data_IF_413448796018
#
_entry.id   IF_413448796018
#
_cell.length_a   1.000
_cell.length_b   1.000
_cell.length_c   1.000
_cell.angle_alpha   90.00
_cell.angle_beta   90.00
_cell.angle_gamma   90.00
#
_symmetry.space_group_name_H-M   'P 1'
#
loop_
_entity.id
_entity.type
_entity.pdbx_description
1 polymer ?
#
# COMPACT_ATOMS: atom_id res chain seq x y z
N UNK A 1 -13.61 4.35 18.68
CA UNK A 1 -14.20 3.06 19.95
C UNK A 1 -13.42 2.06 19.17
N UNK A 2 -12.40 1.36 20.24
CA UNK A 2 -12.34 0.02 20.04
C UNK A 2 -12.99 -0.74 20.99
N UNK A 3 -13.52 -1.73 20.69
CA UNK A 3 -13.81 -3.16 21.72
C UNK A 3 -13.03 -3.49 22.43
N UNK A 4 -13.72 -3.69 23.63
CA UNK A 4 -12.48 -4.26 24.86
C UNK A 4 -12.20 -5.85 24.26
N UNK A 5 -11.19 -6.17 24.42
CA UNK A 5 -10.68 -7.89 23.99
C UNK A 5 -11.21 -8.71 25.35
N UNK A 6 -12.68 -9.19 25.06
CA UNK A 6 -13.12 -10.16 26.21
C UNK A 6 -11.98 -10.88 26.75
N UNK A 7 -12.03 -10.79 27.91
CA UNK A 7 -11.36 -11.63 29.14
C UNK A 7 -12.65 -12.46 29.33
N UNK A 8 -12.11 -14.03 28.48
CA UNK A 8 -12.55 -15.18 28.95
C UNK A 8 -11.94 -15.95 28.92
N UNK A 9 -10.90 -16.46 30.21
CA UNK A 9 -10.36 -17.89 30.48
C UNK A 9 -8.89 -18.05 29.33
N UNK A 10 -7.92 -17.52 30.37
CA UNK A 10 -6.39 -17.98 29.76
C UNK A 10 -5.70 -18.53 28.59
N UNK A 11 -6.79 -18.53 27.61
CA UNK A 11 -6.22 -18.96 26.23
C UNK A 11 -5.58 -18.03 25.09
N UNK A 12 -3.99 -17.88 25.68
CA UNK A 12 -3.33 -17.70 24.69
C UNK A 12 -3.02 -17.99 23.92
N UNK A 13 -2.58 -17.32 22.64
CA UNK A 13 -2.56 -17.21 21.07
C UNK A 13 -0.96 -17.00 20.68
N UNK A 14 -0.67 -18.40 19.87
CA UNK A 14 0.72 -18.72 19.64
C UNK A 14 0.71 -18.00 18.86
N UNK A 15 0.19 -17.43 18.15
CA UNK A 15 0.15 -16.47 16.85
C UNK A 15 -0.65 -15.33 16.78
N UNK A 16 -0.32 -13.94 16.60
CA UNK A 16 -0.75 -12.98 16.89
C UNK A 16 -0.58 -12.08 15.57
N UNK A 17 -1.40 -11.61 15.00
CA UNK A 17 -1.72 -10.54 13.55
C UNK A 17 -1.65 -9.25 13.88
N UNK A 18 -0.48 -8.48 13.51
CA UNK A 18 -0.77 -6.94 13.83
C UNK A 18 -0.82 -6.34 12.60
N UNK A 19 -2.04 -4.97 12.31
CA UNK A 19 -1.99 -4.30 11.25
C UNK A 19 -2.62 -2.81 11.82
N UNK A 20 -1.65 -2.08 12.36
CA UNK A 20 -2.06 -0.77 12.82
C UNK A 20 -1.62 0.42 11.78
N UNK A 21 -1.47 2.05 12.08
CA UNK A 21 -0.73 3.10 11.79
C UNK A 21 0.30 2.61 12.22
N UNK A 22 1.23 2.70 12.47
CA UNK A 22 2.54 3.12 13.03
C UNK A 22 3.43 2.08 13.37
N UNK A 23 4.63 2.57 13.41
CA UNK A 23 5.49 1.52 14.11
C UNK A 23 5.35 1.53 15.43
N UNK A 24 5.42 2.63 16.26
CA UNK A 24 4.93 3.14 17.72
C UNK A 24 3.68 2.19 18.51
N UNK A 25 2.40 2.15 17.61
CA UNK A 25 1.33 1.61 17.99
C UNK A 25 1.58 -0.26 17.56
N UNK A 26 2.55 -0.36 16.94
CA UNK A 26 2.71 -1.85 16.94
C UNK A 26 3.22 -1.97 18.49
N UNK A 27 4.75 -1.29 18.59
CA UNK A 27 5.05 -1.61 19.83
C UNK A 27 4.22 -1.38 21.14
N UNK A 28 3.20 -0.40 21.18
CA UNK A 28 2.21 -0.37 22.15
C UNK A 28 1.72 -1.90 22.22
N UNK A 29 1.04 -1.94 20.99
CA UNK A 29 0.02 -3.29 21.05
C UNK A 29 0.79 -4.67 21.57
N UNK A 30 2.08 -4.77 21.23
CA UNK A 30 3.00 -5.96 21.40
C UNK A 30 3.43 -6.06 22.84
N UNK A 31 3.70 -4.44 23.51
CA UNK A 31 3.64 -4.98 25.33
C UNK A 31 2.75 -4.91 25.75
N UNK A 32 1.01 -4.66 25.64
CA UNK A 32 -0.01 -4.92 26.41
C UNK A 32 -0.09 -6.12 25.63
N UNK A 33 0.30 -6.91 25.18
CA UNK A 33 0.00 -8.76 24.41
C UNK A 33 1.28 -8.96 25.01
N UNK A 34 2.48 -8.40 25.62
CA UNK A 34 3.69 -9.62 26.56
C UNK A 34 3.05 -9.20 28.26
N UNK A 35 2.84 -8.02 28.31
CA UNK A 35 1.99 -7.75 29.69
C UNK A 35 1.17 -8.68 30.20
N UNK A 36 0.72 -9.75 29.40
CA UNK A 36 -0.33 -10.81 29.39
C UNK A 36 0.25 -11.88 30.27
N UNK A 37 1.75 -12.22 30.60
CA UNK A 37 2.51 -13.25 31.26
C UNK A 37 2.88 -14.20 30.08
N UNK A 38 2.59 -14.33 28.88
CA UNK A 38 3.00 -15.00 27.81
C UNK A 38 3.32 -14.87 26.77
N UNK A 39 4.47 -14.52 26.35
CA UNK A 39 4.78 -14.18 24.65
C UNK A 39 4.27 -15.25 23.73
N UNK A 40 3.75 -14.59 22.53
CA UNK A 40 3.01 -15.09 21.26
C UNK A 40 4.68 -16.20 20.87
N UNK A 41 4.13 -17.33 20.20
CA UNK A 41 5.42 -17.84 19.51
C UNK A 41 6.01 -16.85 17.91
N UNK A 42 4.85 -16.55 17.49
CA UNK A 42 4.90 -16.01 16.07
C UNK A 42 3.99 -14.69 16.07
N UNK A 43 4.64 -13.10 15.79
CA UNK A 43 4.09 -12.05 15.48
C UNK A 43 4.09 -12.14 14.13
N UNK A 44 3.01 -12.35 12.87
CA UNK A 44 3.02 -11.61 11.96
C UNK A 44 2.34 -9.96 11.71
N UNK A 45 3.14 -9.18 11.06
CA UNK A 45 2.83 -8.01 10.86
C UNK A 45 2.93 -6.91 9.75
N UNK A 46 1.78 -7.15 9.61
CA UNK A 46 0.94 -6.27 7.82
C UNK A 46 1.10 -4.55 8.42
N UNK A 47 1.38 -4.12 9.31
CA UNK A 47 1.79 -2.37 8.91
C UNK A 47 2.73 -1.97 8.21
N UNK A 48 2.27 -0.75 7.56
CA UNK A 48 3.36 -0.24 6.77
C UNK A 48 4.35 0.70 7.27
N UNK A 49 5.10 0.24 8.30
CA UNK A 49 6.67 0.93 8.70
C UNK A 49 7.35 0.89 8.18
N UNK A 50 8.83 1.93 8.82
CA UNK A 50 9.89 1.77 8.16
C UNK A 50 10.86 0.99 8.39
N UNK A 51 11.95 0.31 7.90
CA UNK A 51 12.68 -0.94 8.13
C UNK A 51 13.76 -0.81 9.23
N UNK A 52 13.95 0.31 9.82
CA UNK A 52 14.63 0.71 11.10
C UNK A 52 13.25 0.11 12.32
N UNK A 53 12.29 0.67 12.26
CA UNK A 53 10.99 0.74 13.16
C UNK A 53 11.03 -1.00 13.25
N UNK A 54 10.67 -1.41 12.44
CA UNK A 54 10.37 -3.09 12.00
C UNK A 54 11.33 -4.11 12.99
N UNK A 55 13.23 -3.59 12.59
CA UNK A 55 13.67 -4.03 13.09
C UNK A 55 14.43 -3.97 14.67
N UNK A 56 13.91 -2.96 15.49
CA UNK A 56 13.72 -2.51 16.42
C UNK A 56 12.56 -3.45 17.35
N UNK A 57 11.15 -3.63 16.77
CA UNK A 57 10.33 -4.48 16.66
C UNK A 57 10.91 -6.02 17.03
N UNK A 58 11.56 -6.22 15.96
CA UNK A 58 12.00 -7.80 15.59
C UNK A 58 12.51 -7.88 16.85
N UNK A 59 13.90 -6.89 17.37
CA UNK A 59 14.96 -7.14 17.96
C UNK A 59 14.17 -7.01 19.67
N UNK A 60 13.02 -6.56 20.14
CA UNK A 60 12.11 -6.27 20.87
C UNK A 60 11.35 -7.71 21.30
N UNK A 61 10.73 -8.40 20.04
CA UNK A 61 10.07 -9.58 20.52
C UNK A 61 11.19 -10.69 20.22
N UNK A 62 12.46 -10.90 20.25
CA UNK A 62 13.35 -11.46 20.11
C UNK A 62 14.15 -12.20 21.48
N UNK A 63 13.95 -10.93 22.50
CA UNK A 63 14.25 -11.01 23.86
C UNK A 63 13.32 -11.69 24.72
N UNK A 64 12.18 -12.10 23.82
CA UNK A 64 10.41 -12.89 24.45
C UNK A 64 10.74 -14.24 23.92
N UNK A 65 11.65 -14.18 23.24
CA UNK A 65 11.87 -15.60 21.86
C UNK A 65 10.61 -15.87 20.98
N UNK A 66 9.90 -14.59 20.76
CA UNK A 66 8.98 -14.46 19.58
C UNK A 66 9.32 -14.10 18.44
N UNK A 67 9.35 -15.24 17.31
CA UNK A 67 9.65 -14.82 15.95
C UNK A 67 8.71 -13.60 15.22
N UNK A 68 9.15 -12.52 14.51
CA UNK A 68 8.28 -12.08 14.11
C UNK A 68 8.36 -11.91 12.19
N UNK A 69 7.23 -12.64 11.93
CA UNK A 69 7.04 -12.07 10.05
C UNK A 69 6.63 -11.16 9.90
N UNK A 70 7.69 -10.07 9.21
CA UNK A 70 6.90 -9.40 8.22
C UNK A 70 6.03 -9.68 7.36
N UNK A 71 4.94 -8.99 7.40
CA UNK A 71 3.48 -9.52 6.24
C UNK A 71 2.84 -8.24 5.39
N UNK A 72 3.74 -7.24 5.03
CA UNK A 72 2.86 -6.19 4.35
C UNK A 72 2.03 -6.40 3.26
N UNK A 73 0.92 -6.40 3.26
CA UNK A 73 0.02 -6.51 2.14
C UNK A 73 -0.45 -5.19 1.21
N UNK A 74 -0.51 -6.08 0.21
CA UNK A 74 -1.00 -4.86 -1.45
C UNK A 74 -2.63 -5.24 -1.49
N UNK A 75 -3.50 -4.11 -1.24
CA UNK A 75 -4.58 -4.05 -1.72
C UNK A 75 -5.64 -2.45 -0.84
N UNK A 76 -6.14 -2.35 -1.29
CA UNK A 76 -7.34 -1.37 -0.41
C UNK A 76 -8.94 -2.07 -0.14
N UNK A 77 -9.41 -1.37 0.34
CA UNK A 77 -11.09 -2.17 1.03
C UNK A 77 -11.60 -2.97 -0.63
N UNK A 78 -11.65 -2.10 -1.59
CA UNK A 78 -12.05 -2.64 -2.93
C UNK A 78 -11.52 -4.15 -3.22
N UNK A 79 -10.19 -4.28 -2.92
CA UNK A 79 -9.27 -5.09 -3.34
C UNK A 79 -9.48 -6.12 -2.72
N UNK A 80 -9.55 -5.84 -1.22
CA UNK A 80 -10.35 -6.92 -0.17
C UNK A 80 -11.08 -7.73 -0.78
N UNK A 81 -12.71 -7.21 -0.50
CA UNK A 81 -13.19 -7.26 -0.80
C UNK A 81 -13.41 -8.24 -1.99
N UNK A 82 -12.92 -7.96 -2.72
CA UNK A 82 -12.61 -8.86 -4.15
C UNK A 82 -12.23 -10.15 -3.88
N UNK A 83 -11.11 -10.03 -2.94
CA UNK A 83 -10.73 -11.35 -2.44
C UNK A 83 -9.09 -11.43 -3.32
N UNK A 84 -8.86 -10.13 -3.88
CA UNK A 84 -7.80 -9.92 -4.80
C UNK A 84 -6.50 -9.61 -3.77
N UNK A 85 -6.58 -9.96 -2.75
CA UNK A 85 -5.35 -8.90 -1.91
C UNK A 85 -4.06 -10.15 -1.53
N UNK A 86 -2.72 -9.22 -2.13
CA UNK A 86 -1.63 -10.01 -1.92
C UNK A 86 -0.60 -9.69 -0.94
N UNK A 87 -0.02 -10.56 -0.35
CA UNK A 87 1.13 -10.43 0.92
C UNK A 87 2.40 -11.34 0.57
N UNK A 88 3.37 -10.27 0.85
CA UNK A 88 4.55 -10.61 0.69
C UNK A 88 4.96 -10.95 2.03
N UNK A 89 6.02 -11.59 2.14
CA UNK A 89 6.63 -12.05 3.44
C UNK A 89 8.19 -12.23 3.93
N UNK A 90 8.55 -11.67 5.22
CA UNK A 90 9.83 -12.20 4.82
C UNK A 90 10.31 -12.18 6.70
N UNK A 91 11.30 -13.11 6.78
CA UNK A 91 11.15 -13.38 8.40
C UNK A 91 11.82 -15.11 8.29
N UNK A 92 11.97 -15.41 9.88
CA UNK A 92 12.45 -16.87 9.85
C UNK A 92 11.56 -17.98 8.70
N UNK A 93 12.15 -18.87 8.36
CA UNK A 93 11.26 -19.33 7.18
C UNK A 93 10.38 -20.39 7.93
N UNK A 94 10.71 -20.87 9.22
CA UNK A 94 9.39 -21.81 9.86
C UNK A 94 9.08 -21.14 10.53
N UNK A 95 8.97 -19.96 11.08
CA UNK A 95 7.71 -18.88 10.86
C UNK A 95 6.89 -18.63 10.00
N UNK A 96 7.09 -18.61 9.11
CA UNK A 96 6.64 -18.00 7.67
C UNK A 96 5.63 -19.65 7.44
N UNK A 97 6.26 -20.78 7.01
CA UNK A 97 5.50 -21.86 6.96
C UNK A 97 4.71 -22.79 7.67
N UNK A 98 4.79 -22.18 9.31
CA UNK A 98 3.76 -21.94 10.14
C UNK A 98 2.37 -21.54 9.94
N UNK A 99 2.55 -20.42 8.99
CA UNK A 99 1.34 -19.14 9.32
C UNK A 99 1.41 -19.24 7.76
N UNK A 100 1.96 -19.77 7.14
CA UNK A 100 1.40 -19.05 5.43
C UNK A 100 0.05 -20.12 4.80
N UNK A 101 -0.36 -20.91 5.74
CA UNK A 101 -1.69 -21.63 5.11
C UNK A 101 -2.94 -20.29 5.68
N UNK A 102 -2.69 -19.42 6.76
CA UNK A 102 -3.30 -18.40 7.55
C UNK A 102 -3.10 -16.57 6.17
N UNK A 103 -2.50 -16.95 5.92
CA UNK A 103 -1.69 -15.96 4.80
C UNK A 103 -2.43 -15.91 3.66
N UNK A 104 -2.53 -17.10 2.73
CA UNK A 104 -3.05 -17.77 1.93
C UNK A 104 -4.87 -17.41 2.04
N UNK A 105 -5.12 -18.22 2.75
CA UNK A 105 -6.76 -17.54 3.44
C UNK A 105 -7.50 -16.16 3.38
N UNK A 106 -6.42 -15.41 3.42
CA UNK A 106 -6.74 -13.67 3.19
C UNK A 106 -6.19 -13.12 2.25
N UNK A 107 -5.51 -13.82 0.93
CA UNK A 107 -5.13 -13.11 -0.05
C UNK A 107 -5.13 -14.39 -1.19
N UNK A 108 -5.52 -13.78 -2.29
CA UNK A 108 -5.17 -14.60 -3.64
C UNK A 108 -3.66 -14.85 -4.25
N UNK A 109 -2.54 -14.44 -3.18
CA UNK A 109 -0.99 -14.74 -3.12
C UNK A 109 -0.25 -14.30 -2.68
N UNK A 110 0.81 -15.28 -1.80
CA UNK A 110 1.18 -15.25 -1.02
C UNK A 110 3.07 -15.37 -1.09
N UNK A 111 3.84 -13.92 -1.45
CA UNK A 111 5.35 -14.53 -1.66
C UNK A 111 5.79 -14.33 -0.70
N UNK A 112 6.98 -15.41 0.01
CA UNK A 112 8.18 -15.38 0.33
C UNK A 112 9.39 -15.04 -0.13
N UNK A 113 9.75 -13.61 0.40
CA UNK A 113 11.60 -13.05 -0.24
C UNK A 113 12.56 -13.19 0.26
N UNK A 114 12.80 -14.37 1.78
CA UNK A 114 13.74 -14.12 2.73
C UNK A 114 13.50 -13.47 3.66
N UNK A 115 14.63 -13.66 4.81
CA UNK A 115 14.68 -13.15 5.94
C UNK A 115 14.51 -12.21 6.11
N UNK A 116 14.72 -11.64 7.52
CA UNK A 116 14.46 -10.25 7.89
C UNK A 116 13.54 -9.37 7.25
N UNK A 117 14.20 -8.05 6.70
CA UNK A 117 12.83 -6.80 6.67
C UNK A 117 12.95 -7.30 4.86
N UNK A 118 12.81 -8.25 4.20
CA UNK A 118 12.97 -7.72 2.52
C UNK A 118 11.77 -7.44 2.38
N UNK A 119 10.70 -8.11 2.78
CA UNK A 119 9.16 -7.79 2.29
C UNK A 119 8.63 -5.93 2.81
N UNK A 120 9.81 -5.08 3.93
CA UNK A 120 9.61 -4.03 4.03
C UNK A 120 9.69 -3.74 2.62
N UNK A 121 11.15 -3.50 2.21
CA UNK A 121 11.43 -3.05 0.88
C UNK A 121 10.76 -3.26 0.25
N UNK A 122 10.66 -4.64 -0.45
CA UNK A 122 9.53 -5.35 -1.35
C UNK A 122 8.20 -4.26 -1.58
N UNK A 123 7.47 -4.28 -0.20
CA UNK A 123 6.48 -3.28 -0.26
C UNK A 123 6.33 -1.87 -0.38
N UNK A 124 7.92 -1.10 -0.11
CA UNK A 124 8.23 0.16 -0.10
C UNK A 124 8.62 0.10 -1.80
N UNK A 125 9.38 -0.27 -2.30
CA UNK A 125 9.70 -0.42 -4.11
C UNK A 125 7.93 -0.60 -4.76
N UNK A 126 7.06 -1.60 -4.24
CA UNK A 126 5.39 -1.77 -4.87
C UNK A 126 4.73 0.08 -4.30
N UNK A 127 4.80 0.42 -3.42
CA UNK A 127 4.48 1.65 -3.62
C UNK A 127 5.01 2.78 -3.97
N UNK A 128 6.36 2.82 -4.20
CA UNK A 128 7.45 3.89 -4.87
C UNK A 128 6.76 3.79 -6.32
N UNK A 129 6.08 2.34 -6.87
CA UNK A 129 6.05 2.47 -8.28
C UNK A 129 4.59 2.64 -8.25
N UNK A 130 3.64 2.51 -7.38
CA UNK A 130 2.04 2.95 -7.42
C UNK A 130 2.02 4.76 -8.08
N UNK A 131 3.08 5.10 -7.18
CA UNK A 131 3.44 6.90 -7.13
C UNK A 131 4.00 7.26 -8.33
N UNK A 132 5.18 6.65 -8.67
CA UNK A 132 5.12 7.07 -10.43
C UNK A 132 4.38 6.32 -11.31
N UNK A 133 3.93 5.67 -11.06
CA UNK A 133 2.44 5.49 -12.18
C UNK A 133 1.37 5.80 -12.28
N UNK A 134 0.72 6.19 -11.05
CA UNK A 134 -0.53 7.34 -11.23
C UNK A 134 -0.12 8.30 -11.54
N UNK A 135 1.12 9.32 -11.84
CA UNK A 135 1.34 10.49 -12.13
C UNK A 135 1.52 10.18 -13.59
N UNK A 136 2.35 9.66 -14.26
CA UNK A 136 2.48 9.03 -15.24
C UNK A 136 1.20 8.97 -16.33
N UNK A 137 0.31 8.26 -15.21
CA UNK A 137 -1.16 7.80 -15.53
C UNK A 137 -2.01 9.03 -16.05
N UNK A 138 -1.65 9.78 -15.41
CA UNK A 138 -2.55 11.58 -15.49
C UNK A 138 -1.83 11.84 -16.65
N UNK A 139 -0.59 12.38 -16.46
CA UNK A 139 0.02 12.97 -17.96
C UNK A 139 -0.29 12.02 -19.08
N UNK A 140 -0.25 10.90 -19.70
CA UNK A 140 -0.21 10.66 -20.43
C UNK A 140 -2.05 9.87 -21.17
N UNK A 141 -2.85 10.09 -19.99
CA UNK A 141 -4.67 10.53 -20.11
C UNK A 141 -4.88 11.65 -20.68
N UNK A 142 -4.04 13.05 -20.47
CA UNK A 142 -4.60 14.29 -20.43
C UNK A 142 -3.25 14.59 -21.51
N UNK A 143 -2.48 13.99 -22.01
CA UNK A 143 -2.22 14.05 -23.54
C UNK A 143 -3.13 13.67 -24.42
N UNK A 144 -3.75 12.36 -24.23
CA UNK A 144 -4.56 11.73 -25.01
C UNK A 144 -5.84 12.64 -25.60
N UNK A 145 -6.26 13.27 -24.32
CA UNK A 145 -7.74 14.03 -24.25
C UNK A 145 -7.20 15.14 -25.35
N UNK A 146 -6.02 16.24 -24.80
CA UNK A 146 -5.81 16.77 -25.64
C UNK A 146 -5.51 16.66 -26.96
N UNK A 147 -4.91 15.71 -27.67
CA UNK A 147 -5.09 15.48 -28.53
C UNK A 147 -6.54 15.07 -28.96
N UNK A 148 -7.00 14.94 -28.91
CA UNK A 148 -9.14 14.67 -29.06
C UNK A 148 -9.48 13.24 -29.12
N UNK A 149 -8.62 12.49 -27.80
CA UNK A 149 -8.95 10.94 -27.43
C UNK A 149 -9.82 11.05 -26.11
N UNK A 150 -11.43 11.00 -26.18
CA UNK A 150 -11.96 10.47 -24.97
C UNK A 150 -11.00 9.64 -23.84
N UNK A 151 -10.68 10.49 -22.28
CA UNK A 151 -10.04 9.45 -21.49
C UNK A 151 -10.33 8.04 -21.22
N UNK A 152 -11.86 7.71 -21.48
CA UNK A 152 -12.20 6.29 -21.30
C UNK A 152 -12.01 5.20 -22.30
N UNK A 153 -11.83 5.70 -23.41
CA UNK A 153 -11.02 5.10 -24.43
C UNK A 153 -9.53 5.06 -24.39
N UNK A 154 -9.16 5.96 -24.23
CA UNK A 154 -7.58 5.53 -23.89
C UNK A 154 -7.47 4.65 -23.06
N UNK A 155 -7.96 4.91 -21.77
CA UNK A 155 -7.87 3.97 -20.88
C UNK A 155 -8.31 2.19 -21.09
N UNK A 156 -9.24 2.17 -21.80
CA UNK A 156 -9.55 0.77 -22.12
C UNK A 156 -8.57 0.44 -22.97
N UNK A 157 -7.62 1.27 -24.26
CA UNK A 157 -6.99 0.77 -25.12
C UNK A 157 -5.45 0.13 -23.97
N UNK A 158 -5.67 1.18 -22.80
CA UNK A 158 -4.24 0.69 -22.27
C UNK A 158 -4.54 -0.34 -21.39
N UNK A 159 -5.77 -0.51 -21.14
CA UNK A 159 -6.06 -1.71 -19.94
C UNK A 159 -5.91 -3.21 -20.69
N UNK A 160 -6.34 -3.11 -21.82
CA UNK A 160 -6.07 -3.92 -22.81
C UNK A 160 -4.77 -4.70 -23.50
N UNK A 161 -3.66 -3.58 -23.91
CA UNK A 161 -2.32 -3.66 -23.72
C UNK A 161 -1.36 -4.30 -22.52
N UNK A 162 -0.34 -4.34 -23.00
CA UNK A 162 0.83 -5.22 -21.72
C UNK A 162 1.26 -4.58 -21.08
N UNK A 163 0.38 -2.97 -21.01
CA UNK A 163 0.99 -2.20 -19.75
C UNK A 163 -0.38 -1.97 -18.96
N UNK A 164 -1.10 -2.58 -19.24
CA UNK A 164 -2.86 -3.10 -18.04
C UNK A 164 -2.38 -3.92 -17.17
N UNK A 165 -3.03 -3.36 -15.88
CA UNK A 165 -2.63 -4.19 -14.75
C UNK A 165 -3.78 -4.11 -13.57
N UNK A 166 -4.15 -4.43 -12.54
CA UNK A 166 -5.23 -4.16 -11.70
C UNK A 166 -5.04 -2.76 -11.37
N UNK A 167 -4.22 -2.24 -11.17
CA UNK A 167 -4.43 -0.93 -10.78
C UNK A 167 -4.75 0.03 -11.59
N UNK A 168 -4.35 -0.01 -12.64
CA UNK A 168 -4.58 1.34 -13.85
C UNK A 168 -5.86 0.49 -14.28
N UNK A 169 -6.96 -0.53 -14.26
CA UNK A 169 -7.85 -0.95 -13.96
C UNK A 169 -9.09 -0.25 -13.08
N UNK A 170 -8.66 -0.51 -11.73
CA UNK A 170 -9.54 0.00 -10.69
C UNK A 170 -9.16 1.59 -10.77
N UNK A 171 -8.52 2.33 -10.91
CA UNK A 171 -8.66 3.23 -11.43
C UNK A 171 -9.12 4.67 -12.70
N UNK A 172 -9.06 3.02 -13.59
CA UNK A 172 -10.12 4.02 -14.51
C UNK A 172 -11.41 4.89 -14.09
N UNK A 173 -12.36 4.30 -13.38
CA UNK A 173 -13.70 5.17 -13.09
C UNK A 173 -12.96 6.56 -12.33
N UNK A 174 -12.07 6.42 -11.71
CA UNK A 174 -11.46 8.08 -11.41
C UNK A 174 -11.08 8.97 -12.03
N UNK A 175 -10.37 8.78 -13.48
CA UNK A 175 -9.53 9.06 -14.05
C UNK A 175 -10.37 9.57 -15.84
N UNK A 176 -11.83 9.09 -15.76
CA UNK A 176 -12.81 9.04 -17.01
C UNK A 176 -14.23 10.05 -16.37
N UNK A 177 -13.73 9.57 -14.89
CA UNK A 177 -15.52 9.81 -14.49
C UNK A 177 -15.40 11.01 -13.64
N UNK A 178 -14.30 11.59 -13.33
CA UNK A 178 -13.43 12.22 -12.13
C UNK A 178 -14.21 12.09 -10.79
N UNK A 179 -14.12 10.49 -10.52
CA UNK A 179 -14.93 9.79 -8.95
C UNK A 179 -13.65 9.48 -8.39
N UNK A 180 -13.34 10.24 -7.38
CA UNK A 180 -12.32 10.59 -6.95
C UNK A 180 -12.86 10.07 -5.11
N UNK A 181 -13.10 8.82 -5.25
CA UNK A 181 -13.94 8.42 -3.93
C UNK A 181 -12.63 7.27 -3.66
N UNK A 182 -12.65 8.06 -2.27
CA UNK A 182 -11.21 7.88 -1.31
C UNK A 182 -10.80 5.84 -1.40
N UNK A 183 -9.87 5.69 -1.94
CA UNK A 183 -8.95 4.64 -1.86
C UNK A 183 -7.24 4.74 -1.03
N UNK A 184 -6.96 5.58 -1.53
CA UNK A 184 -5.84 5.79 -0.55
C UNK A 184 -5.43 7.23 -1.13
N UNK A 185 -5.28 8.21 0.33
CA UNK A 185 -5.19 9.59 0.02
C UNK A 185 -3.72 10.24 -0.02
N UNK A 186 -3.48 11.36 -0.60
CA UNK A 186 -2.39 11.85 -1.27
C UNK A 186 -1.31 12.05 0.24
N UNK A 187 -1.55 12.05 1.62
CA UNK A 187 -0.56 11.96 2.40
C UNK A 187 -0.21 10.75 2.57
N UNK A 188 -0.98 9.97 2.40
CA UNK A 188 -0.63 8.59 2.56
C UNK A 188 0.81 7.78 1.45
N UNK A 189 -0.17 8.19 0.07
CA UNK A 189 0.64 8.03 -0.63
C UNK A 189 2.77 9.02 -0.38
N UNK A 190 2.43 10.26 -0.04
CA UNK A 190 3.52 11.21 -0.01
C UNK A 190 4.55 10.10 1.29
N UNK A 191 3.75 9.92 2.31
CA UNK A 191 4.66 9.27 3.39
C UNK A 191 5.66 7.28 2.64
N UNK A 192 4.45 6.95 2.16
CA UNK A 192 5.08 5.40 1.48
C UNK A 192 6.29 5.90 0.40
N UNK A 193 5.89 7.37 -0.64
CA UNK A 193 7.13 7.58 -1.39
C UNK A 193 8.26 7.54 -0.42
N UNK A 194 8.14 8.90 0.06
CA UNK A 194 9.35 9.31 1.11
C UNK A 194 10.31 8.17 1.94
N UNK A 195 9.33 6.66 2.62
CA UNK A 195 9.85 5.66 2.83
C UNK A 195 10.85 5.20 1.44
N UNK A 196 10.67 5.85 0.61
CA UNK A 196 11.35 4.65 -0.79
C UNK A 196 12.22 5.61 -0.97
N UNK A 197 12.82 7.13 -1.21
CA UNK A 197 13.10 8.03 -1.03
C UNK A 197 14.61 7.96 -0.02
N UNK A 198 13.94 7.67 0.95
CA UNK A 198 14.83 6.90 2.07
C UNK A 198 16.02 6.02 2.54
N UNK A 199 15.02 5.04 1.51
CA UNK A 199 15.42 3.31 1.31
C UNK A 199 16.66 3.86 0.37
N UNK A 200 16.16 4.57 -0.95
CA UNK A 200 17.32 4.69 -1.56
C UNK A 200 18.47 5.60 -1.62
N UNK A 201 18.49 6.24 -0.57
CA UNK A 201 19.59 7.25 0.06
C UNK A 201 20.42 5.92 1.27
N UNK A 202 19.67 5.53 1.61
CA UNK A 202 20.31 4.35 2.63
C UNK A 202 21.24 3.15 1.61
N UNK A 203 20.60 2.53 0.26
CA UNK A 203 21.55 1.84 -0.32
C UNK A 203 22.03 2.36 -1.41
N UNK A 204 22.49 3.51 -1.37
CA UNK A 204 23.03 4.22 -2.66
C UNK A 204 22.21 4.41 -4.05
N UNK A 205 21.38 3.96 -4.25
CA UNK A 205 20.07 3.86 -5.55
C UNK A 205 19.26 5.52 -5.44
N UNK A 206 19.73 5.94 -7.05
CA UNK A 206 19.62 6.84 -7.30
C UNK A 206 17.86 7.37 -7.36
N UNK A 207 17.33 7.91 -7.44
CA UNK A 207 15.69 7.90 -7.86
C UNK A 207 14.77 8.93 -8.04
N UNK A 208 15.32 9.25 -9.52
CA UNK A 208 14.79 11.00 -9.88
C UNK A 208 13.31 10.66 -10.21
N UNK A 209 12.81 9.89 -10.71
CA UNK A 209 11.73 9.67 -11.04
C UNK A 209 10.46 9.61 -9.85
N UNK A 210 10.80 9.18 -8.43
CA UNK A 210 10.55 8.92 -7.78
C UNK A 210 10.10 10.49 -6.82
N UNK A 211 11.42 10.96 -6.97
CA UNK A 211 11.37 12.52 -6.27
C UNK A 211 10.60 13.38 -7.18
N UNK A 212 10.39 13.35 -8.72
CA UNK A 212 9.53 14.14 -9.35
C UNK A 212 8.04 13.55 -8.81
N UNK A 213 7.57 12.73 -9.19
CA UNK A 213 6.13 11.89 -8.32
C UNK A 213 5.90 12.39 -7.40
N UNK A 214 7.07 12.48 -6.20
CA UNK A 214 7.19 12.83 -4.58
C UNK A 214 6.55 14.44 -4.53
N UNK A 215 7.16 14.87 -5.42
CA UNK A 215 7.00 16.45 -5.23
C UNK A 215 5.46 16.78 -5.93
N UNK A 216 4.96 16.07 -7.12
CA UNK A 216 3.79 16.40 -7.63
C UNK A 216 2.92 15.77 -6.50
N UNK A 217 3.10 14.94 -5.99
CA UNK A 217 1.89 14.39 -4.72
C UNK A 217 2.37 15.74 -3.56
N UNK A 218 3.36 16.14 -3.23
CA UNK A 218 3.36 17.38 -2.50
C UNK A 218 2.65 18.69 -2.93
N UNK A 219 2.89 19.24 -3.92
CA UNK A 219 1.66 19.84 -5.02
C UNK A 219 0.45 19.94 -4.59
N UNK A 220 -0.19 18.47 -4.95
CA UNK A 220 -1.81 18.51 -4.63
C UNK A 220 -2.10 18.55 -3.40
N UNK A 221 -1.36 17.94 -1.91
CA UNK A 221 -1.66 18.04 -1.09
C UNK A 221 -1.61 19.54 -1.06
N UNK A 222 -0.60 20.48 -1.07
CA UNK A 222 -0.33 22.05 -0.59
C UNK A 222 -1.54 22.94 -1.87
N UNK A 223 -2.34 22.39 -2.75
CA UNK A 223 -3.82 23.11 -3.46
C UNK A 223 -4.54 21.98 -2.73
N UNK A 224 -5.00 21.97 -1.56
CA UNK A 224 -5.78 21.18 -0.49
C UNK A 224 -6.90 20.18 -0.89
N UNK A 225 -6.11 19.20 -2.06
CA UNK A 225 -6.51 18.17 -2.73
C UNK A 225 -6.54 17.11 -1.13
N UNK A 226 -7.73 16.52 -0.72
CA UNK A 226 -7.49 15.84 0.43
C UNK A 226 -8.25 13.94 -0.04
N UNK A 227 -9.08 13.50 -0.86
CA UNK A 227 -9.58 12.82 -1.38
C UNK A 227 -8.49 12.03 -1.86
N UNK A 228 -8.62 11.42 -2.86
CA UNK A 228 -7.73 10.40 -3.82
C UNK A 228 -6.53 10.94 -4.31
N UNK A 229 -5.78 10.18 -4.02
CA UNK A 229 -4.65 10.33 -4.58
C UNK A 229 -3.80 10.60 -6.16
N UNK A 230 -5.49 10.07 -7.03
CA UNK A 230 -5.60 9.94 -8.46
C UNK A 230 -6.38 11.80 -8.82
N UNK A 231 -6.34 12.54 -7.51
CA UNK A 231 -6.67 13.93 -8.19
C UNK A 231 -5.61 14.52 -8.36
N UNK A 232 -4.52 14.03 -9.05
CA UNK A 232 -3.05 14.24 -9.24
C UNK A 232 -3.16 14.50 -10.80
N UNK A 233 -4.53 14.18 -11.65
CA UNK A 233 -5.01 14.14 -12.58
C UNK A 233 -5.47 15.92 -12.82
N UNK A 234 -6.46 16.38 -11.42
CA UNK A 234 -6.66 17.75 -11.87
C UNK A 234 -5.89 18.34 -11.69
N UNK A 235 -4.57 18.31 -10.70
CA UNK A 235 -3.73 19.59 -10.49
C UNK A 235 -2.94 19.28 -12.02
N UNK A 236 -2.41 18.45 -12.93
CA UNK A 236 -2.30 18.13 -13.77
C UNK A 236 -2.98 18.88 -15.22
N UNK A 237 -4.17 18.57 -15.25
CA UNK A 237 -5.24 19.23 -15.92
C UNK A 237 -5.02 21.01 -15.52
N UNK A 238 -4.97 21.33 -14.48
CA UNK A 238 -4.77 23.09 -14.50
C UNK A 238 -3.62 22.96 -14.79
N UNK A 239 -2.31 22.76 -14.45
CA UNK A 239 -0.97 23.27 -15.84
C UNK A 239 -0.82 23.21 -16.87
N UNK A 240 -2.27 22.16 -18.02
CA UNK A 240 -1.93 22.26 -18.87
C UNK A 240 -3.02 23.01 -19.76
N UNK A 241 -3.56 23.93 -18.72
CA UNK A 241 -4.45 24.62 -19.12
C UNK A 241 -6.25 24.11 -19.38
N UNK A 242 -6.70 22.91 -19.15
CA UNK A 242 -7.34 21.78 -19.22
C UNK A 242 -8.33 22.32 -18.24
N UNK A 243 -9.89 21.82 -18.38
CA UNK A 243 -10.72 22.00 -17.63
C UNK A 243 -11.76 20.47 -17.50
N UNK A 244 -11.51 19.89 -16.98
CA UNK A 244 -12.14 18.45 -17.19
C UNK A 244 -13.67 18.37 -16.78
N UNK A 245 -13.81 17.78 -17.14
CA UNK A 245 -15.68 17.11 -17.32
C UNK A 245 -15.69 15.61 -17.41
N UNK A 246 -16.63 15.24 -15.79
CA UNK A 246 -16.79 13.57 -16.25
C UNK A 246 -17.36 13.16 -17.37
N UNK A 247 -16.96 12.13 -17.88
CA UNK A 247 -17.51 11.36 -19.13
C UNK A 247 -18.95 10.76 -18.83
N UNK A 248 -19.27 10.39 -17.39
CA UNK A 248 -20.47 10.05 -17.57
C UNK A 248 -20.20 8.27 -18.00
N UNK A 249 -19.17 7.66 -17.98
CA UNK A 249 -19.10 6.46 -18.64
C UNK A 249 -19.60 5.21 -17.86
N UNK A 250 -20.00 4.06 -18.12
CA UNK A 250 -20.18 3.37 -17.29
C UNK A 250 -19.23 2.21 -17.49
N UNK A 251 -17.90 2.18 -16.69
CA UNK A 251 -16.26 1.73 -16.90
C UNK A 251 -16.38 1.07 -15.42
N UNK A 252 -16.10 -0.30 -15.97
CA UNK A 252 -15.75 -1.33 -14.76
C UNK A 252 -14.57 -0.75 -14.21
N UNK A 253 -14.16 -1.38 -12.63
CA UNK A 253 -12.99 -1.17 -11.94
C UNK A 253 -11.94 -2.41 -12.07
N UNK A 254 -12.24 -3.28 -13.07
CA UNK A 254 -11.83 -4.55 -13.21
C UNK A 254 -11.87 -5.43 -11.82
N UNK A 255 -12.45 -4.67 -10.75
CA UNK A 255 -12.45 -5.99 -9.38
C UNK A 255 -13.63 -7.18 -9.68
N UNK A 256 -14.45 -6.93 -9.99
CA UNK A 256 -15.28 -7.98 -10.34
C UNK A 256 -15.34 -8.91 -11.23
#
# INVERSE_FOLDING_TARGET
MQKPVRNSSKNYCDIVFTMVSTGDDVKEVLNAVMAQGKAPKIVVDSTSISIEASGEIRALLAKAGTKLLAAPVSGNAKVIKAGKLTVVASGPKDAFDAVAPYLEAIGQGVSYVGDGELSRIAKICHNVMLGVVIQNLCEITLLAEKAGMQRHAFLDFLNKSVMGSMFTRYKTPALANLDFHVTFTPELLRKDIDLGLSAGRQYGVPMPTTSVARDMVQTLIGHGYDQDFSQLLLLQAQASGMELKSENVNVGDGLS
#
